data_IF_031112862653
#
_entry.id   IF_031112862653
#
_cell.length_a   1.000
_cell.length_b   1.000
_cell.length_c   1.000
_cell.angle_alpha   90.00
_cell.angle_beta   90.00
_cell.angle_gamma   90.00
#
_symmetry.space_group_name_H-M   'P 1'
#
loop_
_entity.id
_entity.type
_entity.pdbx_description
1 polymer ?
#
# COMPACT_ATOMS: atom_id res chain seq x y z
N UNK A 1 -4.94 -5.61 15.26
CA UNK A 1 -4.85 -5.20 14.09
C UNK A 1 -5.92 -3.58 14.49
N UNK A 2 -4.84 -2.44 13.84
CA UNK A 2 -5.27 -0.91 14.33
C UNK A 2 -6.02 -0.52 12.93
N UNK A 3 -7.17 0.03 13.62
CA UNK A 3 -8.13 0.70 12.76
C UNK A 3 -8.06 1.39 11.30
N UNK A 4 -6.76 1.92 11.43
CA UNK A 4 -6.19 2.62 10.06
C UNK A 4 -5.72 1.36 8.69
N UNK A 5 -5.38 0.68 9.53
CA UNK A 5 -5.11 -0.51 9.15
C UNK A 5 -5.91 -1.57 8.48
N UNK A 6 -7.14 -1.87 9.21
CA UNK A 6 -8.26 -2.23 9.10
C UNK A 6 -8.90 -1.59 7.30
N UNK A 7 -9.25 -0.24 7.37
CA UNK A 7 -10.09 0.43 6.56
C UNK A 7 -9.03 0.28 5.39
N UNK A 8 -7.38 0.46 5.53
CA UNK A 8 -6.79 0.10 4.57
C UNK A 8 -6.89 -1.19 3.57
N UNK A 9 -6.62 -2.15 4.84
CA UNK A 9 -7.08 -3.43 3.90
C UNK A 9 -8.30 -3.73 3.07
N UNK A 10 -9.03 -2.99 3.80
CA UNK A 10 -10.71 -3.32 3.57
C UNK A 10 -10.87 -1.84 1.99
N UNK A 11 -9.90 -1.55 2.06
CA UNK A 11 -10.10 -0.72 0.33
C UNK A 11 -9.85 -1.17 -0.79
N UNK A 12 -8.08 -1.33 -0.25
CA UNK A 12 -7.09 -2.51 -1.12
C UNK A 12 -7.80 -3.57 -1.84
N UNK A 13 -8.63 -4.76 -0.44
CA UNK A 13 -9.49 -5.85 -1.31
C UNK A 13 -10.52 -4.97 -2.20
N UNK A 14 -11.08 -4.15 -1.88
CA UNK A 14 -12.32 -3.86 -2.53
C UNK A 14 -11.90 -2.95 -3.84
N UNK A 15 -10.57 -2.67 -4.02
CA UNK A 15 -10.18 -2.33 -5.34
C UNK A 15 -9.36 -3.21 -5.88
N UNK A 16 -8.78 -4.22 -5.38
CA UNK A 16 -8.70 -5.70 -6.06
C UNK A 16 -9.42 -7.23 -5.82
N UNK A 17 -11.05 -6.78 -5.96
CA UNK A 17 -12.18 -7.76 -5.80
C UNK A 17 -11.75 -9.16 -6.02
N UNK A 18 -10.75 -9.58 -7.06
CA UNK A 18 -10.20 -11.21 -7.43
C UNK A 18 -9.20 -11.25 -6.64
N UNK A 19 -8.42 -10.04 -6.22
CA UNK A 19 -6.83 -10.44 -5.36
C UNK A 19 -6.94 -10.86 -4.03
N UNK A 20 -5.59 -11.11 -3.46
CA UNK A 20 -5.45 -11.51 -2.33
C UNK A 20 -4.83 -10.10 -1.57
N UNK A 21 -5.25 -9.58 -0.61
CA UNK A 21 -4.29 -8.30 0.06
C UNK A 21 -4.02 -8.99 1.48
N UNK A 22 -2.65 -9.56 2.06
CA UNK A 22 -2.15 -9.54 2.58
C UNK A 22 -1.21 -8.49 3.45
N UNK A 23 -1.11 -8.14 5.27
CA UNK A 23 -0.49 -7.21 6.21
C UNK A 23 0.84 -7.51 6.11
N UNK A 24 1.19 -6.41 6.70
CA UNK A 24 2.74 -7.05 7.60
C UNK A 24 2.81 -5.93 8.20
N UNK A 25 3.39 -5.88 9.40
CA UNK A 25 4.12 -4.24 10.18
C UNK A 25 5.39 -4.70 10.40
N UNK A 26 6.55 -4.34 9.94
CA UNK A 26 7.65 -4.34 10.00
C UNK A 26 8.86 -3.47 9.99
N UNK A 27 9.85 -3.11 10.19
CA UNK A 27 11.22 -2.05 9.84
C UNK A 27 10.57 -0.91 9.98
N UNK A 28 9.59 -0.35 10.98
CA UNK A 28 8.65 0.66 10.66
C UNK A 28 7.81 1.12 9.64
N UNK A 29 7.45 0.08 8.98
CA UNK A 29 6.79 0.10 7.58
C UNK A 29 5.31 -0.71 8.16
N UNK A 30 4.21 -0.32 7.32
CA UNK A 30 2.91 -0.89 7.06
C UNK A 30 3.21 -1.34 5.73
N UNK A 31 2.98 -2.67 5.27
CA UNK A 31 3.56 -3.15 4.11
C UNK A 31 2.26 -4.15 3.59
N UNK A 32 1.60 -3.59 2.24
CA UNK A 32 0.86 -4.29 2.36
C UNK A 32 0.84 -5.24 1.13
N UNK A 33 0.82 -6.48 0.87
CA UNK A 33 1.21 -7.43 -0.04
C UNK A 33 -0.49 -7.88 -1.18
N UNK A 34 -0.52 -7.54 -2.20
CA UNK A 34 -1.22 -7.43 -3.37
C UNK A 34 -1.18 -8.33 -4.44
N UNK A 35 -1.67 -9.64 -4.27
CA UNK A 35 -1.41 -10.37 -5.21
C UNK A 35 -2.77 -10.16 -6.46
N UNK A 36 -2.86 -10.13 -7.28
CA UNK A 36 -3.81 -9.63 -8.29
C UNK A 36 -3.62 -9.78 -9.95
N UNK A 37 -4.24 -10.80 -10.36
CA UNK A 37 -4.29 -11.23 -12.21
C UNK A 37 -3.05 -11.41 -12.60
N UNK A 38 -2.13 -12.44 -12.15
CA UNK A 38 -0.25 -13.18 -12.28
C UNK A 38 0.70 -11.78 -11.01
N UNK A 39 0.46 -10.45 -11.39
CA UNK A 39 1.88 -9.66 -10.90
C UNK A 39 1.26 -9.52 -9.23
N UNK A 40 2.16 -9.30 -8.72
CA UNK A 40 2.63 -8.95 -7.48
C UNK A 40 2.92 -7.66 -6.89
N UNK A 41 2.17 -7.10 -6.21
CA UNK A 41 2.34 -5.37 -5.74
C UNK A 41 2.60 -5.03 -4.04
N UNK A 42 3.28 -4.35 -4.20
CA UNK A 42 3.56 -4.05 -2.56
C UNK A 42 3.34 -2.29 -2.26
N UNK A 43 2.66 -2.14 -1.21
CA UNK A 43 2.12 -0.77 -0.95
C UNK A 43 3.08 -0.67 0.90
N UNK A 44 4.14 0.19 0.68
CA UNK A 44 4.82 0.63 1.93
C UNK A 44 3.95 1.99 2.52
N UNK A 45 3.79 1.75 3.40
CA UNK A 45 3.20 3.23 4.29
C UNK A 45 4.03 3.71 5.28
N UNK A 46 4.80 4.44 5.63
CA UNK A 46 5.55 5.07 6.39
C UNK A 46 4.79 5.01 7.93
N UNK A 47 5.28 4.40 8.80
CA UNK A 47 4.54 4.66 10.04
C UNK A 47 4.12 6.10 9.97
N UNK A 48 5.12 7.02 10.39
CA UNK A 48 4.83 8.16 10.40
C UNK A 48 3.56 8.93 9.97
N UNK A 49 3.57 8.81 8.35
CA UNK A 49 2.44 9.14 7.89
C UNK A 49 1.19 8.57 8.43
N UNK A 50 0.87 7.27 8.49
CA UNK A 50 0.29 6.48 9.03
C UNK A 50 -0.55 6.80 10.92
N UNK A 51 0.45 7.03 11.19
CA UNK A 51 0.02 7.68 12.43
C UNK A 51 -0.63 9.28 12.39
N UNK A 52 0.18 10.04 11.35
CA UNK A 52 0.12 11.74 11.05
C UNK A 52 -1.27 12.00 10.87
N UNK A 53 -2.25 10.76 10.15
CA UNK A 53 -3.17 10.93 9.25
C UNK A 53 -4.48 10.02 9.72
N UNK A 54 -5.75 11.03 9.75
CA UNK A 54 -6.57 9.93 9.86
C UNK A 54 -7.11 8.82 9.14
N UNK A 55 -8.10 7.53 8.89
CA UNK A 55 -8.12 6.60 8.11
C UNK A 55 -9.36 7.52 7.05
N UNK A 56 -9.94 8.59 6.52
CA UNK A 56 -10.33 9.13 5.81
C UNK A 56 -9.37 9.85 4.61
N UNK A 57 -8.26 10.59 5.71
CA UNK A 57 -6.77 11.09 4.48
C UNK A 57 -5.85 9.94 4.11
N UNK A 58 -6.28 8.75 5.02
CA UNK A 58 -5.33 7.81 4.14
C UNK A 58 -5.72 6.85 2.92
N UNK A 59 -7.28 7.11 3.33
CA UNK A 59 -8.16 6.12 1.95
C UNK A 59 -8.03 7.62 0.86
N UNK A 60 -7.89 8.82 0.71
CA UNK A 60 -8.27 10.04 0.29
C UNK A 60 -7.02 9.82 -0.69
N UNK A 61 -5.71 9.48 0.34
CA UNK A 61 -4.26 9.80 -0.31
C UNK A 61 -4.02 8.28 -1.08
N UNK A 62 -4.95 7.63 -1.22
CA UNK A 62 -4.43 6.16 -1.93
C UNK A 62 -5.32 6.52 -3.45
N UNK A 63 -6.65 7.10 -3.42
CA UNK A 63 -7.47 7.81 -4.52
C UNK A 63 -6.76 8.80 -5.07
N UNK A 64 -6.10 9.68 -3.84
CA UNK A 64 -5.71 11.29 -4.82
C UNK A 64 -4.13 10.82 -5.40
N UNK A 65 -3.47 9.95 -5.46
CA UNK A 65 -2.51 9.44 -5.91
C UNK A 65 -2.50 8.27 -7.02
N UNK A 66 -3.57 8.06 -7.30
CA UNK A 66 -4.31 7.03 -8.21
C UNK A 66 -3.22 5.60 -8.08
N UNK A 67 -3.02 4.74 -7.13
CA UNK A 67 -2.44 3.85 -6.56
C UNK A 67 -3.32 2.74 -6.98
N UNK A 68 -4.16 2.59 -7.15
CA UNK A 68 -4.84 1.40 -7.92
C UNK A 68 -4.92 1.47 -9.48
N UNK A 69 -4.85 2.58 -10.17
CA UNK A 69 -4.76 2.77 -11.53
C UNK A 69 -3.26 2.09 -11.79
N UNK A 70 -2.28 3.02 -10.75
CA UNK A 70 -0.70 2.99 -11.01
C UNK A 70 -0.24 0.92 -10.85
N UNK A 71 -1.48 0.29 -10.42
CA UNK A 71 -0.93 -1.39 -10.24
C UNK A 71 -1.50 -2.07 -11.16
N UNK A 72 -3.19 -1.49 -11.62
CA UNK A 72 -4.03 -2.03 -12.57
C UNK A 72 -3.53 -2.28 -14.17
N UNK A 73 -2.47 -0.64 -14.34
CA UNK A 73 -2.01 -0.40 -15.71
C UNK A 73 -0.58 -0.92 -15.58
N UNK A 74 0.14 -1.92 -14.89
CA UNK A 74 1.21 -2.66 -14.74
C UNK A 74 1.19 -3.36 -15.06
N UNK A 75 1.59 -4.33 -15.87
CA UNK A 75 1.58 -5.28 -16.47
C UNK A 75 3.36 -6.33 -15.80
N UNK A 76 3.57 -5.79 -14.74
CA UNK A 76 4.50 -6.40 -13.89
C UNK A 76 4.17 -5.94 -12.23
N UNK A 77 5.09 -7.00 -11.66
CA UNK A 77 5.10 -6.29 -10.16
C UNK A 77 5.49 -4.80 -9.60
N UNK A 78 4.85 -4.05 -9.00
CA UNK A 78 5.60 -3.01 -8.51
C UNK A 78 5.66 -2.47 -7.19
N UNK A 79 6.39 -1.70 -6.65
CA UNK A 79 6.73 -1.40 -5.10
C UNK A 79 6.46 0.30 -4.73
N UNK A 80 5.65 0.47 -4.28
CA UNK A 80 5.70 1.87 -4.26
C UNK A 80 5.61 2.49 -2.53
N UNK A 81 6.06 3.31 -2.46
CA UNK A 81 6.29 3.72 -0.61
C UNK A 81 5.19 5.37 -0.90
N UNK A 82 4.79 5.60 0.25
CA UNK A 82 4.08 6.09 0.73
C UNK A 82 4.46 6.98 1.92
N UNK A 83 4.74 8.31 1.94
CA UNK A 83 5.24 9.08 3.25
C UNK A 83 4.65 10.16 3.26
N UNK A 84 4.92 11.46 3.72
CA UNK A 84 4.53 12.75 4.03
C UNK A 84 5.00 13.69 3.10
N UNK A 85 6.00 13.04 2.40
CA UNK A 85 6.86 13.86 0.58
C UNK A 85 5.68 13.54 -0.51
N UNK A 86 4.95 12.48 -0.06
CA UNK A 86 3.93 11.63 -1.26
C UNK A 86 4.38 10.80 -1.56
N UNK A 87 3.92 9.64 -2.82
CA UNK A 87 4.06 8.38 -3.17
C UNK A 87 5.14 8.61 -4.48
N UNK A 88 6.27 7.50 -4.10
CA UNK A 88 7.37 7.06 -4.96
C UNK A 88 7.33 5.58 -5.30
N UNK A 89 7.62 4.98 -6.50
CA UNK A 89 7.80 4.00 -6.43
C UNK A 89 9.48 3.74 -5.92
N UNK A 90 9.94 2.06 -5.77
CA UNK A 90 10.76 2.06 -5.08
C UNK A 90 11.00 0.36 -5.52
N UNK A 91 12.17 -0.21 -5.40
CA UNK A 91 12.54 -1.59 -5.90
C UNK A 91 11.74 -2.93 -4.80
N UNK A 92 12.19 -3.84 -5.15
CA UNK A 92 12.01 -5.26 -4.42
C UNK A 92 12.95 -5.47 -3.03
N UNK A 93 14.00 -4.92 -3.14
CA UNK A 93 14.70 -4.46 -1.84
C UNK A 93 13.91 -3.40 -1.14
N UNK A 94 13.45 -2.69 -1.32
CA UNK A 94 13.38 -1.66 -0.23
C UNK A 94 12.03 -2.53 0.90
N UNK A 95 12.31 -1.97 1.80
CA UNK A 95 11.60 -2.41 3.63
C UNK A 95 12.21 -4.01 3.50
N UNK A 96 13.26 -4.83 2.87
CA UNK A 96 13.78 -5.83 3.08
C UNK A 96 15.15 -5.10 4.32
N UNK A 97 15.02 -5.86 5.38
CA UNK A 97 16.05 -6.19 6.31
C UNK A 97 17.16 -5.09 6.44
N UNK A 98 17.55 -4.22 7.43
CA UNK A 98 18.34 -3.96 8.22
C UNK A 98 18.35 -4.43 9.47
#
# INVERSE_FOLDING_TARGET
MDSKVRILVRKLSDVFADGHVEYRFEAQLHKFRIDHEGPTFWLYISREFAEDHTEEELVTSLVSWNISEAFRSSPKSRWLFLSETGVREVDCEFGKDR
#
